data_IF_621417737628
#
_entry.id   IF_621417737628
#
_cell.length_a   1.000
_cell.length_b   1.000
_cell.length_c   1.000
_cell.angle_alpha   90.00
_cell.angle_beta   90.00
_cell.angle_gamma   90.00
#
_symmetry.space_group_name_H-M   'P 1'
#
loop_
_entity.id
_entity.type
_entity.pdbx_description
1 polymer ?
#
# COMPACT_ATOMS: atom_id res chain seq x y z
N UNK A 1 -19.64 55.64 12.66
CA UNK A 1 -20.72 54.78 12.22
C UNK A 1 -20.29 54.47 10.50
N UNK A 2 -20.53 55.66 9.98
CA UNK A 2 -20.34 55.67 8.09
C UNK A 2 -18.95 54.79 7.91
N UNK A 3 -17.87 54.92 8.61
CA UNK A 3 -16.23 54.18 8.16
C UNK A 3 -16.34 52.62 9.27
N UNK A 4 -17.28 52.61 9.97
CA UNK A 4 -17.29 50.97 10.52
C UNK A 4 -18.13 50.21 9.35
N UNK A 5 -19.29 51.03 9.03
CA UNK A 5 -20.51 50.26 8.30
C UNK A 5 -19.80 49.74 7.15
N UNK A 6 -18.61 50.64 6.71
CA UNK A 6 -18.02 50.50 5.36
C UNK A 6 -17.27 49.47 5.70
N UNK A 7 -16.27 49.27 6.98
CA UNK A 7 -15.24 47.94 6.85
C UNK A 7 -16.05 47.09 6.73
N UNK A 8 -17.55 46.69 7.54
CA UNK A 8 -17.98 45.17 8.15
C UNK A 8 -18.87 44.94 6.59
N UNK A 9 -19.26 45.86 5.41
CA UNK A 9 -19.54 45.78 4.17
C UNK A 9 -18.32 45.27 3.42
N UNK A 10 -17.10 45.84 3.70
CA UNK A 10 -15.78 45.46 2.75
C UNK A 10 -15.62 44.04 3.37
N UNK A 11 -15.55 43.57 4.87
CA UNK A 11 -15.11 42.44 5.03
C UNK A 11 -15.91 41.17 4.47
N UNK A 12 -16.96 41.59 4.59
CA UNK A 12 -18.51 40.79 4.12
C UNK A 12 -18.49 40.47 2.52
N UNK A 13 -17.79 41.31 2.13
CA UNK A 13 -17.55 41.14 0.57
C UNK A 13 -16.32 40.24 0.44
N UNK A 14 -15.23 40.31 1.12
CA UNK A 14 -13.86 39.46 1.14
C UNK A 14 -14.36 38.16 1.52
N UNK A 15 -15.17 38.10 2.85
CA UNK A 15 -15.74 36.80 3.15
C UNK A 15 -16.38 35.81 1.79
N UNK A 16 -17.28 36.74 1.19
CA UNK A 16 -18.39 36.29 0.32
C UNK A 16 -17.53 36.09 -0.68
N UNK A 17 -16.77 36.51 -1.00
CA UNK A 17 -15.51 36.31 -1.90
C UNK A 17 -15.05 35.29 -1.63
N UNK A 18 -14.05 34.84 -0.52
CA UNK A 18 -13.41 33.36 0.23
C UNK A 18 -14.29 32.70 -0.38
N UNK A 19 -15.46 32.65 0.22
CA UNK A 19 -16.48 31.65 0.62
C UNK A 19 -17.48 30.99 -0.75
N UNK A 20 -17.12 32.23 -1.85
CA UNK A 20 -18.11 31.82 -3.21
C UNK A 20 -16.97 31.31 -3.85
N UNK A 21 -15.45 31.12 -3.97
CA UNK A 21 -14.49 30.71 -4.51
C UNK A 21 -14.49 29.25 -4.00
N UNK A 22 -14.67 29.29 -2.68
CA UNK A 22 -14.17 27.92 -1.50
C UNK A 22 -15.62 26.98 -1.78
N UNK A 23 -16.39 27.11 -2.38
CA UNK A 23 -17.46 26.42 -2.42
C UNK A 23 -17.89 26.69 -3.89
N UNK A 24 -18.13 27.38 -4.32
CA UNK A 24 -19.03 27.36 -6.10
C UNK A 24 -17.78 26.95 -7.03
N UNK A 25 -16.19 27.93 -7.24
CA UNK A 25 -15.75 27.64 -7.81
C UNK A 25 -13.91 26.29 -8.10
N UNK A 26 -14.05 26.68 -6.94
CA UNK A 26 -12.91 25.90 -6.53
C UNK A 26 -13.16 24.27 -6.79
N UNK A 27 -12.37 23.27 -7.39
CA UNK A 27 -12.45 22.01 -7.53
C UNK A 27 -11.45 21.24 -6.48
N UNK A 28 -12.29 20.01 -5.65
CA UNK A 28 -10.96 19.17 -4.73
C UNK A 28 -10.02 18.30 -6.07
N UNK A 29 -9.03 18.25 -5.50
CA UNK A 29 -8.42 17.03 -6.64
C UNK A 29 -9.04 15.83 -6.27
N UNK A 30 -9.86 15.60 -4.88
CA UNK A 30 -10.50 14.35 -5.50
C UNK A 30 -11.46 13.90 -5.91
N UNK A 31 -12.09 15.29 -6.38
CA UNK A 31 -13.44 15.43 -7.64
C UNK A 31 -12.71 14.45 -8.64
N UNK A 32 -11.28 13.81 -9.14
CA UNK A 32 -10.80 13.01 -10.42
C UNK A 32 -10.33 11.86 -9.93
N UNK A 33 -10.71 11.21 -8.65
CA UNK A 33 -11.06 9.79 -8.30
C UNK A 33 -12.18 9.26 -9.22
N UNK A 34 -12.31 8.35 -9.94
CA UNK A 34 -13.00 7.67 -10.51
C UNK A 34 -13.19 6.14 -10.27
N UNK A 35 -14.00 5.46 -11.10
CA UNK A 35 -14.00 3.73 -11.41
C UNK A 35 -12.37 3.92 -11.94
N UNK A 36 -12.31 4.39 -12.34
CA UNK A 36 -11.21 4.19 -13.69
C UNK A 36 -9.48 4.28 -13.04
N UNK A 37 -9.49 4.76 -11.68
CA UNK A 37 -8.63 5.59 -11.24
C UNK A 37 -7.97 4.49 -10.64
N UNK A 38 -6.77 3.47 -10.44
CA UNK A 38 -5.83 3.08 -10.76
C UNK A 38 -4.87 3.36 -9.22
N UNK A 39 -4.24 3.92 -9.48
CA UNK A 39 -3.26 4.76 -8.44
C UNK A 39 -3.42 6.10 -8.26
N UNK A 40 -3.39 6.29 -6.82
CA UNK A 40 -3.68 7.48 -5.99
C UNK A 40 -2.53 7.66 -5.09
N UNK A 41 -1.85 8.89 -4.96
CA UNK A 41 -0.98 9.32 -4.02
C UNK A 41 -1.72 10.59 -3.82
N UNK A 42 -1.98 10.65 -2.13
CA UNK A 42 -2.37 12.18 -1.52
C UNK A 42 -1.93 12.04 -0.51
N UNK A 43 -1.42 13.71 -0.43
CA UNK A 43 -0.85 14.18 1.05
C UNK A 43 -1.69 15.39 0.99
N UNK A 44 -2.43 15.50 1.55
CA UNK A 44 -2.97 16.69 2.37
C UNK A 44 -2.89 17.45 3.68
N UNK A 45 -2.61 18.57 4.06
CA UNK A 45 -2.72 19.45 4.66
C UNK A 45 -1.39 19.82 5.17
N UNK A 46 -0.58 20.00 3.06
CA UNK A 46 1.49 19.96 3.48
C UNK A 46 1.45 21.16 4.19
N UNK A 47 0.60 22.30 4.19
CA UNK A 47 0.60 23.58 5.11
C UNK A 47 0.77 23.44 6.56
N UNK A 48 0.20 22.37 6.73
CA UNK A 48 0.23 22.75 7.98
C UNK A 48 1.46 21.44 8.94
N UNK A 49 2.04 20.36 8.23
CA UNK A 49 2.74 19.45 8.37
C UNK A 49 4.46 19.94 8.95
N UNK A 50 4.59 19.04 9.53
CA UNK A 50 6.21 19.38 9.98
C UNK A 50 6.94 18.28 9.19
N UNK A 51 7.88 18.65 8.36
CA UNK A 51 8.47 17.47 7.41
C UNK A 51 10.11 17.75 7.68
N UNK A 52 10.31 18.35 8.83
CA UNK A 52 11.84 18.02 9.30
C UNK A 52 12.11 16.82 9.79
N UNK A 53 11.26 16.30 9.96
CA UNK A 53 11.78 14.48 10.35
C UNK A 53 12.19 13.74 9.30
N UNK A 54 11.58 14.16 7.73
CA UNK A 54 12.01 13.67 6.60
C UNK A 54 13.71 14.00 6.14
N UNK A 55 13.99 15.25 6.63
CA UNK A 55 15.78 15.11 6.28
C UNK A 55 16.39 14.13 7.49
N UNK A 56 15.65 13.42 8.63
CA UNK A 56 16.91 12.34 8.84
C UNK A 56 17.09 10.96 7.92
N UNK A 57 16.25 10.65 7.17
CA UNK A 57 16.40 9.81 5.89
C UNK A 57 17.29 9.94 4.67
N UNK A 58 18.04 11.60 5.05
CA UNK A 58 19.00 11.92 3.85
C UNK A 58 20.25 11.49 4.62
N UNK A 59 21.63 11.29 3.85
CA UNK A 59 22.91 11.39 4.80
C UNK A 59 23.98 12.77 4.03
N UNK A 60 23.44 13.26 3.24
CA UNK A 60 24.19 14.73 2.69
C UNK A 60 23.87 15.77 3.10
N UNK A 61 24.13 16.83 4.32
CA UNK A 61 23.91 17.43 4.62
C UNK A 61 23.80 18.80 3.95
N UNK A 62 24.80 19.09 2.61
CA UNK A 62 24.22 20.58 1.53
C UNK A 62 22.89 19.85 1.21
N UNK A 63 22.38 18.81 0.68
CA UNK A 63 21.51 18.03 0.42
C UNK A 63 19.63 18.60 1.20
N UNK A 64 20.48 17.74 2.93
CA UNK A 64 19.94 18.64 3.66
C UNK A 64 19.39 20.37 3.99
N UNK A 65 20.66 20.91 3.47
CA UNK A 65 20.47 22.54 4.02
C UNK A 65 19.70 23.16 2.67
N UNK A 66 19.37 22.20 1.46
CA UNK A 66 19.03 23.22 0.43
C UNK A 66 17.48 22.99 0.71
N UNK A 67 17.22 21.68 1.16
CA UNK A 67 15.69 21.20 1.08
C UNK A 67 14.88 21.82 2.14
N UNK A 68 15.97 22.08 3.47
CA UNK A 68 15.51 23.13 4.61
C UNK A 68 14.95 24.50 3.96
N UNK A 69 15.70 25.27 3.08
CA UNK A 69 15.24 26.32 2.52
C UNK A 69 13.98 25.99 1.46
N UNK A 70 13.41 24.81 0.81
CA UNK A 70 12.57 24.76 -0.49
C UNK A 70 11.17 24.05 0.85
N UNK A 71 11.30 23.79 2.04
CA UNK A 71 10.40 23.28 2.93
C UNK A 71 9.45 24.43 3.43
N UNK A 72 10.76 25.32 3.14
CA UNK A 72 9.55 26.76 3.79
C UNK A 72 8.36 27.55 2.59
N UNK A 73 8.42 26.71 1.56
CA UNK A 73 7.48 26.89 0.38
C UNK A 73 6.32 26.39 0.46
N UNK A 74 6.12 24.55 1.51
CA UNK A 74 5.47 24.05 1.26
C UNK A 74 4.13 24.77 2.28
N UNK A 75 4.42 26.03 3.00
CA UNK A 75 3.24 26.66 3.22
C UNK A 75 2.16 26.76 2.50
N UNK A 76 2.12 26.95 0.87
CA UNK A 76 1.79 27.83 0.22
C UNK A 76 1.20 26.81 -0.97
N UNK A 77 1.27 24.84 -0.49
CA UNK A 77 0.58 24.24 -0.80
C UNK A 77 -0.03 23.28 -0.13
N UNK A 78 -1.68 23.26 -0.03
CA UNK A 78 -2.81 22.68 0.94
C UNK A 78 -2.51 20.96 0.55
N UNK A 79 -2.80 20.81 -0.58
CA UNK A 79 -2.56 19.40 -1.04
C UNK A 79 -1.82 19.17 -2.73
N UNK A 80 -1.81 17.65 -2.62
CA UNK A 80 -0.66 17.60 -3.62
C UNK A 80 -1.23 15.89 -3.86
N UNK A 81 -1.40 15.30 -5.08
CA UNK A 81 -2.18 14.22 -5.83
C UNK A 81 -1.33 14.00 -6.80
N UNK A 82 -1.14 12.67 -6.69
CA UNK A 82 -0.72 11.77 -7.91
C UNK A 82 -1.62 10.60 -8.23
N UNK A 83 -2.32 10.92 -9.96
CA UNK A 83 -3.06 10.30 -10.14
C UNK A 83 -3.04 9.45 -11.40
N UNK A 84 -3.26 8.23 -11.75
CA UNK A 84 -3.14 7.29 -12.93
C UNK A 84 -4.34 6.48 -13.27
N UNK A 85 -4.99 6.31 -14.04
CA UNK A 85 -6.11 5.23 -14.82
C UNK A 85 -5.43 3.95 -15.16
N UNK A 86 -4.37 3.66 -15.02
CA UNK A 86 -3.24 2.71 -15.65
C UNK A 86 -3.02 1.82 -13.93
N UNK A 87 -2.87 0.45 -15.09
CA UNK A 87 -2.90 -0.94 -13.72
C UNK A 87 -1.14 -0.52 -13.62
N UNK A 88 -0.69 -0.97 -12.39
CA UNK A 88 0.52 -0.44 -11.99
C UNK A 88 1.68 -1.04 -12.76
N UNK A 89 1.78 -2.14 -13.47
CA UNK A 89 2.79 -2.63 -14.20
C UNK A 89 2.59 -1.97 -16.26
N UNK A 90 1.75 -0.90 -15.95
CA UNK A 90 1.51 -0.39 -17.44
C UNK A 90 1.64 0.81 -17.31
N UNK A 91 2.05 1.59 -15.94
CA UNK A 91 2.31 2.88 -15.83
C UNK A 91 3.60 3.69 -16.33
N UNK A 92 3.16 4.65 -17.77
CA UNK A 92 4.50 5.43 -17.77
C UNK A 92 4.68 6.73 -18.06
N UNK A 93 5.78 7.21 -17.56
CA UNK A 93 5.28 9.07 -17.20
C UNK A 93 4.21 9.61 -17.90
N UNK A 94 4.12 9.64 -18.86
CA UNK A 94 3.09 10.38 -20.00
C UNK A 94 1.79 9.97 -19.28
N UNK A 95 1.52 8.65 -18.66
CA UNK A 95 0.02 8.29 -17.88
C UNK A 95 -0.24 8.95 -16.40
N UNK A 96 0.86 9.37 -15.87
CA UNK A 96 0.28 10.11 -14.35
C UNK A 96 -0.18 11.70 -14.73
N UNK A 97 -0.97 12.00 -13.83
CA UNK A 97 -1.03 13.25 -13.44
C UNK A 97 -1.10 13.71 -12.09
N UNK A 98 -0.18 15.03 -12.42
CA UNK A 98 -0.28 15.70 -10.56
C UNK A 98 -1.25 16.74 -10.53
N UNK A 99 -1.69 16.85 -9.13
CA UNK A 99 -2.78 18.03 -9.16
C UNK A 99 -2.07 18.82 -7.66
N UNK A 100 -1.78 19.69 -7.77
CA UNK A 100 -1.32 20.94 -7.14
C UNK A 100 -2.18 21.82 -6.34
N UNK A 101 -3.49 21.07 -5.15
CA UNK A 101 -3.88 22.57 -4.78
C UNK A 101 -3.19 23.63 -3.69
N UNK A 102 -3.21 24.64 -3.78
CA UNK A 102 -2.19 26.02 -3.44
C UNK A 102 -3.54 26.61 -2.37
N UNK A 103 -4.54 26.29 -2.31
CA UNK A 103 -5.96 27.04 -1.65
C UNK A 103 -6.09 28.36 -1.70
N UNK A 104 -5.82 29.13 -0.96
CA UNK A 104 -6.22 30.79 -1.10
C UNK A 104 -4.87 31.21 -2.03
N UNK A 105 -3.69 30.43 -2.23
CA UNK A 105 -2.33 31.31 -2.96
C UNK A 105 -3.05 31.14 -4.26
N UNK A 106 -3.83 30.43 -4.47
CA UNK A 106 -3.90 29.68 -6.51
C UNK A 106 -3.88 31.57 -6.86
N UNK A 107 -4.73 32.23 -6.44
CA UNK A 107 -4.36 33.84 -7.42
C UNK A 107 -3.31 34.34 -7.51
N UNK A 108 -2.24 34.25 -6.29
CA UNK A 108 -0.70 35.03 -6.15
C UNK A 108 -0.16 33.97 -7.17
N UNK A 109 0.03 32.91 -7.07
CA UNK A 109 0.59 31.71 -8.19
C UNK A 109 0.59 31.98 -9.29
N UNK A 110 -1.37 31.95 -9.54
CA UNK A 110 -1.53 32.33 -10.70
C UNK A 110 -1.23 33.57 -12.00
N UNK A 111 -0.41 34.65 -11.37
CA UNK A 111 -0.01 36.08 -12.05
C UNK A 111 1.42 35.28 -12.51
N UNK A 112 2.12 34.42 -11.89
CA UNK A 112 3.45 34.44 -11.76
C UNK A 112 3.75 33.23 -12.47
N UNK A 113 2.77 32.67 -13.16
CA UNK A 113 2.49 31.09 -14.23
C UNK A 113 3.39 31.50 -15.37
N UNK A 114 3.31 32.68 -15.91
CA UNK A 114 3.85 33.02 -17.22
C UNK A 114 5.71 33.55 -17.22
N UNK A 115 6.06 33.52 -15.78
CA UNK A 115 7.66 33.57 -15.27
C UNK A 115 8.11 31.99 -15.88
N UNK A 116 7.59 31.28 -15.71
CA UNK A 116 7.53 29.50 -15.43
C UNK A 116 7.47 28.92 -16.92
N UNK A 117 6.66 29.25 -17.43
CA UNK A 117 5.60 28.70 -18.71
C UNK A 117 5.44 29.33 -19.70
N UNK A 118 5.15 28.43 -21.12
CA UNK A 118 4.58 29.35 -22.04
C UNK A 118 3.95 28.50 -22.12
N UNK A 119 2.63 29.75 -22.67
CA UNK A 119 1.15 29.21 -22.90
C UNK A 119 0.82 28.76 -24.46
N UNK A 120 0.69 27.86 -24.69
CA UNK A 120 0.22 27.43 -26.58
C UNK A 120 -0.61 26.17 -26.59
N UNK A 121 -1.48 26.49 -27.09
CA UNK A 121 -2.67 26.07 -27.19
C UNK A 121 -3.50 25.36 -26.06
N UNK A 122 -3.93 26.69 -25.09
CA UNK A 122 -4.73 27.01 -23.73
C UNK A 122 -4.34 25.58 -22.86
N UNK A 123 -2.61 25.35 -23.30
CA UNK A 123 -1.97 24.37 -22.43
C UNK A 123 -0.80 24.91 -21.72
N UNK A 124 -0.06 25.41 -20.63
CA UNK A 124 1.16 25.67 -20.46
C UNK A 124 2.53 24.49 -20.52
N UNK A 125 3.45 25.01 -20.90
CA UNK A 125 4.64 23.96 -21.22
C UNK A 125 5.65 24.58 -20.63
N UNK A 126 6.65 23.67 -19.42
CA UNK A 126 7.20 24.12 -19.23
C UNK A 126 8.73 24.57 -19.51
N UNK A 127 9.11 25.64 -19.34
CA UNK A 127 10.03 26.41 -20.10
C UNK A 127 11.41 25.75 -20.18
N UNK A 128 12.14 25.38 -20.78
CA UNK A 128 13.41 24.70 -21.07
C UNK A 128 14.77 25.29 -19.81
N UNK A 129 14.62 26.37 -19.87
CA UNK A 129 15.25 26.97 -18.19
C UNK A 129 14.79 26.08 -17.08
N UNK A 130 14.04 25.94 -16.54
CA UNK A 130 13.24 25.27 -15.44
C UNK A 130 13.16 23.35 -15.38
N UNK A 131 12.55 23.07 -16.62
CA UNK A 131 12.99 22.02 -17.26
C UNK A 131 14.38 20.99 -16.63
N UNK A 132 15.54 22.21 -17.29
CA UNK A 132 16.98 21.66 -17.26
C UNK A 132 16.99 21.67 -15.59
N UNK A 133 16.75 22.60 -15.31
CA UNK A 133 16.83 23.06 -13.64
C UNK A 133 16.21 21.79 -12.69
N UNK A 134 15.44 21.47 -12.50
CA UNK A 134 14.70 20.91 -12.07
C UNK A 134 13.94 19.24 -12.38
N UNK A 135 13.90 19.05 -13.75
CA UNK A 135 13.42 17.80 -14.21
C UNK A 135 14.79 17.06 -14.96
N UNK A 136 15.67 17.00 -14.52
CA UNK A 136 16.76 16.79 -15.64
C UNK A 136 17.06 15.43 -15.45
N UNK A 137 16.25 14.31 -15.38
CA UNK A 137 15.93 13.20 -15.89
C UNK A 137 15.18 12.90 -16.25
N UNK A 138 14.49 13.76 -17.22
CA UNK A 138 13.75 13.53 -18.12
C UNK A 138 13.49 14.90 -19.47
N UNK A 139 13.15 13.73 -20.89
CA UNK A 139 13.07 14.51 -21.87
C UNK A 139 11.63 14.80 -22.37
N UNK A 140 11.15 14.89 -21.41
CA UNK A 140 9.18 14.95 -21.98
C UNK A 140 9.34 16.10 -21.19
N UNK A 141 8.25 16.93 -22.22
CA UNK A 141 7.59 18.03 -21.87
C UNK A 141 7.17 18.26 -20.62
N UNK A 142 6.64 19.29 -19.50
CA UNK A 142 6.02 18.98 -18.47
C UNK A 142 4.66 20.07 -19.06
N UNK A 143 3.52 19.44 -19.37
CA UNK A 143 2.27 20.43 -19.35
C UNK A 143 1.60 20.53 -18.37
N UNK A 144 0.83 22.20 -18.59
CA UNK A 144 -0.02 22.38 -16.95
C UNK A 144 -1.02 22.57 -17.62
N UNK A 145 -1.97 22.45 -16.64
CA UNK A 145 -3.42 23.39 -16.90
C UNK A 145 -4.18 24.14 -15.84
N UNK A 146 -4.36 25.32 -15.46
CA UNK A 146 -5.09 25.45 -14.22
C UNK A 146 -6.45 25.49 -14.73
N UNK A 147 -6.90 25.00 -13.54
CA UNK A 147 -8.53 24.35 -13.92
C UNK A 147 -9.10 24.43 -12.15
N UNK A 148 -10.06 25.31 -12.24
CA UNK A 148 -11.24 25.58 -11.07
C UNK A 148 -10.51 25.79 -9.79
N UNK A 149 -9.32 26.53 -9.63
CA UNK A 149 -8.70 26.59 -8.44
C UNK A 149 -7.37 25.79 -8.24
N UNK A 150 -7.04 24.76 -9.31
CA UNK A 150 -6.00 23.73 -9.30
C UNK A 150 -4.97 23.90 -10.17
N UNK A 151 -3.25 23.27 -10.24
CA UNK A 151 -2.32 23.04 -10.91
C UNK A 151 -2.48 22.15 -11.02
N UNK A 152 -3.04 21.38 -12.34
CA UNK A 152 -2.77 19.91 -13.07
C UNK A 152 -1.96 20.00 -13.87
N UNK A 153 -0.70 18.96 -13.43
CA UNK A 153 0.09 18.74 -14.53
C UNK A 153 0.28 17.13 -15.11
N UNK A 154 1.20 17.01 -15.95
CA UNK A 154 1.52 15.97 -16.83
C UNK A 154 2.54 15.67 -17.91
N UNK A 155 3.06 14.75 -17.86
CA UNK A 155 4.14 14.78 -18.93
C UNK A 155 3.44 14.12 -20.17
N UNK A 156 2.29 13.59 -20.69
CA UNK A 156 1.54 13.71 -21.73
C UNK A 156 0.51 14.44 -21.98
N UNK A 157 0.27 15.53 -22.79
CA UNK A 157 -0.62 16.38 -23.15
C UNK A 157 -2.03 15.91 -23.16
N UNK A 158 -2.36 14.84 -24.27
CA UNK A 158 -3.33 14.20 -24.43
C UNK A 158 -3.84 13.46 -22.83
N UNK A 159 -3.52 12.82 -21.59
CA UNK A 159 -3.74 12.34 -20.83
C UNK A 159 -3.74 13.42 -20.13
N UNK A 160 -3.53 14.60 -19.75
CA UNK A 160 -3.76 15.97 -19.07
C UNK A 160 -5.59 16.20 -19.44
N UNK A 161 -5.21 16.45 -21.36
CA UNK A 161 -6.76 17.06 -21.30
C UNK A 161 -8.21 15.92 -21.18
N UNK A 162 -7.44 14.42 -21.03
CA UNK A 162 -8.59 13.29 -21.02
C UNK A 162 -8.72 14.02 -19.55
N UNK A 163 -7.44 13.72 -18.03
CA UNK A 163 -7.97 13.81 -17.10
C UNK A 163 -8.93 14.78 -16.37
N UNK A 164 -8.80 16.03 -17.29
CA UNK A 164 -9.66 17.27 -17.20
C UNK A 164 -11.21 16.85 -17.14
N UNK A 165 -10.93 15.76 -18.29
CA UNK A 165 -12.67 16.28 -18.78
C UNK A 165 -13.10 15.07 -17.91
N UNK A 166 -12.83 14.38 -17.11
CA UNK A 166 -13.08 13.37 -15.61
C UNK A 166 -13.73 14.29 -14.65
N UNK A 167 -13.78 15.30 -14.57
CA UNK A 167 -14.32 16.44 -14.02
C UNK A 167 -16.09 16.08 -13.68
N UNK A 168 -16.55 16.23 -12.24
CA UNK A 168 -17.72 16.01 -11.76
C UNK A 168 -18.57 14.57 -12.53
N UNK A 169 -17.66 13.53 -13.22
CA UNK A 169 -17.45 11.94 -12.81
C UNK A 169 -16.77 11.34 -11.34
N UNK A 170 -16.74 12.23 -10.53
CA UNK A 170 -16.36 11.16 -9.57
C UNK A 170 -17.25 10.78 -8.69
N UNK A 171 -16.18 9.07 -8.72
CA UNK A 171 -17.18 8.07 -7.80
C UNK A 171 -17.09 7.98 -6.37
N UNK A 172 -18.10 8.44 -5.66
CA UNK A 172 -17.78 8.16 -3.96
C UNK A 172 -17.51 6.73 -3.80
N UNK A 173 -16.48 6.52 -3.53
CA UNK A 173 -15.88 5.31 -2.95
C UNK A 173 -15.64 5.51 -1.09
N UNK A 174 -16.41 5.10 -0.64
CA UNK A 174 -16.40 5.84 1.16
C UNK A 174 -15.21 4.91 1.84
N UNK A 175 -14.44 3.72 1.39
CA UNK A 175 -13.17 3.21 1.95
C UNK A 175 -12.16 3.82 1.21
N UNK A 176 -12.08 4.61 0.52
CA UNK A 176 -11.39 5.53 0.19
C UNK A 176 -11.19 7.38 0.49
N UNK A 177 -12.38 7.41 0.67
CA UNK A 177 -12.70 8.83 1.27
C UNK A 177 -12.65 8.87 2.39
N UNK A 178 -13.10 7.94 3.65
CA UNK A 178 -12.97 7.81 5.04
C UNK A 178 -11.12 7.33 5.06
N UNK A 179 -10.35 6.75 4.07
CA UNK A 179 -8.83 6.23 4.72
C UNK A 179 -8.03 8.10 3.96
N UNK A 180 -8.27 8.42 3.09
CA UNK A 180 -8.16 9.99 3.41
C UNK A 180 -8.32 11.28 4.27
N UNK A 181 -9.69 10.69 4.86
CA UNK A 181 -9.75 11.46 6.14
C UNK A 181 -8.76 11.34 7.27
N UNK A 182 -8.97 10.01 7.70
CA UNK A 182 -8.17 9.61 8.46
C UNK A 182 -6.41 9.43 8.72
N UNK A 183 -6.49 9.57 7.20
CA UNK A 183 -4.66 9.50 7.15
C UNK A 183 -4.20 10.84 6.60
N UNK A 184 -4.82 11.78 6.43
CA UNK A 184 -4.85 12.81 6.20
C UNK A 184 -3.46 13.80 6.79
N UNK A 185 -3.35 13.71 7.93
CA UNK A 185 -1.84 14.12 8.56
C UNK A 185 -1.00 12.83 8.69
N UNK A 186 -0.75 11.99 8.04
CA UNK A 186 0.47 11.60 7.62
C UNK A 186 1.17 12.19 6.80
N UNK A 187 2.74 12.00 6.90
CA UNK A 187 3.69 12.98 6.71
C UNK A 187 4.25 12.17 5.24
N UNK A 188 4.34 10.93 4.81
CA UNK A 188 4.75 10.78 3.68
C UNK A 188 3.20 10.91 2.67
N UNK A 189 2.32 10.86 2.95
CA UNK A 189 0.68 10.74 2.84
C UNK A 189 0.52 9.68 2.45
N UNK A 190 -0.35 8.91 1.53
CA UNK A 190 -1.26 8.13 1.63
C UNK A 190 -0.94 7.42 -0.11
N UNK A 191 -0.53 6.41 -0.24
CA UNK A 191 -1.09 5.69 -1.71
C UNK A 191 -2.30 5.14 -1.72
N UNK A 192 -2.70 4.69 -2.17
CA UNK A 192 -3.79 3.87 -2.68
C UNK A 192 -3.91 3.49 -4.28
N UNK A 193 -3.87 1.65 -4.13
CA UNK A 193 -3.89 1.05 -5.19
C UNK A 193 -5.33 0.66 -5.08
N UNK A 194 -6.34 1.14 -6.56
CA UNK A 194 -7.85 0.87 -6.63
C UNK A 194 -8.14 0.11 -7.50
N UNK A 195 -7.99 -1.53 -7.12
CA UNK A 195 -8.59 -2.51 -8.37
C UNK A 195 -9.99 -3.02 -7.97
N UNK A 196 -10.65 -1.91 -7.15
CA UNK A 196 -12.43 -2.59 -7.16
C UNK A 196 -12.92 -2.25 -8.78
N UNK A 197 -13.50 -3.12 -8.71
CA UNK A 197 -14.28 -3.51 -10.20
C UNK A 197 -13.83 -4.14 -11.38
N UNK A 198 -12.13 -4.77 -10.57
CA UNK A 198 -11.59 -5.77 -11.42
C UNK A 198 -11.37 -7.15 -10.99
N UNK A 199 -11.93 -8.39 -11.67
CA UNK A 199 -12.11 -9.47 -10.97
C UNK A 199 -10.74 -9.95 -10.79
N UNK A 200 -9.52 -9.28 -10.48
CA UNK A 200 -8.22 -9.38 -10.55
C UNK A 200 -7.64 -9.56 -9.53
N UNK A 201 -7.54 -10.71 -8.79
CA UNK A 201 -6.63 -10.82 -7.30
C UNK A 201 -6.89 -10.98 -6.33
N UNK A 202 -8.46 -11.06 -5.71
CA UNK A 202 -9.11 -10.62 -4.62
C UNK A 202 -9.10 -9.52 -3.85
N UNK A 203 -8.26 -8.59 -4.13
CA UNK A 203 -7.87 -7.45 -3.57
C UNK A 203 -8.62 -6.08 -4.10
N UNK A 204 -9.34 -5.57 -3.17
CA UNK A 204 -9.97 -4.46 -3.85
C UNK A 204 -9.33 -3.16 -3.83
N UNK A 205 -8.79 -3.08 -2.53
CA UNK A 205 -7.94 -1.68 -2.12
C UNK A 205 -6.48 -2.17 -1.39
N UNK A 206 -5.23 -1.62 -2.24
CA UNK A 206 -3.84 -1.70 -1.22
C UNK A 206 -4.10 -0.57 -0.94
N UNK A 207 -3.94 0.33 0.39
CA UNK A 207 -3.90 1.58 1.11
C UNK A 207 -2.28 1.11 1.63
N UNK A 208 -1.14 2.59 1.64
CA UNK A 208 0.05 2.75 2.41
C UNK A 208 -0.21 3.97 2.99
N UNK A 209 0.26 4.21 4.15
CA UNK A 209 0.54 5.60 4.71
C UNK A 209 1.59 5.67 5.31
N UNK A 210 2.24 6.90 5.38
CA UNK A 210 3.29 6.42 6.75
C UNK A 210 4.14 7.67 6.86
N UNK A 211 4.85 7.76 7.94
CA UNK A 211 5.43 8.90 8.59
C UNK A 211 6.87 8.40 9.52
N UNK A 212 7.88 9.60 9.94
CA UNK A 212 8.94 9.29 10.13
C UNK A 212 9.03 9.86 11.63
N UNK A 213 8.96 9.14 12.71
CA UNK A 213 9.10 9.40 14.05
C UNK A 213 10.26 8.77 15.00
N UNK A 214 10.57 9.74 15.51
CA UNK A 214 11.65 9.12 16.90
C UNK A 214 12.78 7.66 16.39
N UNK A 215 13.20 8.14 14.93
CA UNK A 215 14.40 8.02 14.28
C UNK A 215 13.67 6.43 13.29
N UNK A 216 12.49 6.61 13.13
CA UNK A 216 11.75 5.11 13.20
C UNK A 216 11.01 5.78 11.52
N UNK A 217 10.85 4.69 10.33
CA UNK A 217 9.85 4.75 9.59
C UNK A 217 9.24 4.41 9.84
N UNK A 218 7.47 4.71 10.10
CA UNK A 218 6.48 3.63 10.48
C UNK A 218 5.98 3.86 9.08
N UNK A 219 5.37 2.76 8.46
CA UNK A 219 4.65 2.33 7.81
C UNK A 219 3.07 1.67 7.78
N UNK A 220 2.23 2.27 7.53
CA UNK A 220 0.61 1.41 7.98
C UNK A 220 -0.04 1.22 6.27
N UNK A 221 -0.17 -0.34 6.22
CA UNK A 221 -0.73 -0.82 5.15
C UNK A 221 -2.09 -1.49 5.13
N UNK A 222 -2.93 -1.34 4.94
CA UNK A 222 -4.21 -1.59 4.29
C UNK A 222 -4.46 -1.99 3.48
N UNK A 223 -4.73 -3.48 3.53
CA UNK A 223 -5.84 -4.50 2.73
C UNK A 223 -7.10 -4.81 2.57
N UNK A 224 -8.04 -4.34 1.56
CA UNK A 224 -9.35 -4.48 1.54
C UNK A 224 -9.37 -5.39 0.94
N UNK A 225 -9.53 -6.91 0.86
CA UNK A 225 -10.24 -7.97 0.15
C UNK A 225 -11.68 -8.13 -0.65
N UNK A 226 -11.66 -8.26 -2.15
CA UNK A 226 -13.14 -8.82 -2.00
C UNK A 226 -14.11 -9.85 -1.37
N UNK A 227 -15.21 -8.76 -0.89
CA UNK A 227 -15.95 -9.55 -0.05
C UNK A 227 -16.15 -11.18 -0.69
N UNK A 228 -16.17 -11.52 -2.14
CA UNK A 228 -16.78 -13.27 -2.28
C UNK A 228 -15.13 -13.88 -2.39
N UNK A 229 -14.09 -12.79 -2.59
CA UNK A 229 -12.77 -13.95 -2.47
C UNK A 229 -12.31 -14.08 -1.31
N UNK A 230 -13.07 -12.82 -0.38
CA UNK A 230 -12.12 -13.04 1.02
C UNK A 230 -13.21 -13.97 2.00
N UNK A 231 -14.11 -14.79 1.36
CA UNK A 231 -14.45 -16.36 1.96
C UNK A 231 -13.60 -17.39 1.86
N UNK A 232 -12.59 -17.02 1.38
CA UNK A 232 -12.00 -18.26 0.85
C UNK A 232 -10.58 -18.24 2.53
N UNK A 233 -10.18 -16.88 2.83
CA UNK A 233 -10.13 -16.64 4.30
C UNK A 233 -11.22 -16.27 5.16
N UNK A 234 -11.84 -16.86 5.62
CA UNK A 234 -13.27 -17.02 6.25
C UNK A 234 -12.11 -18.36 7.47
N UNK A 235 -12.72 -17.66 8.74
CA UNK A 235 -12.40 -18.79 10.08
C UNK A 235 -13.60 -18.37 10.81
N UNK A 236 -14.22 -19.54 11.40
CA UNK A 236 -15.26 -19.92 12.27
C UNK A 236 -14.93 -21.12 13.30
N UNK A 237 -13.32 -21.45 12.84
CA UNK A 237 -13.16 -21.86 14.02
C UNK A 237 -13.15 -22.05 15.80
N UNK A 238 -14.22 -21.93 16.55
CA UNK A 238 -13.80 -21.51 18.10
C UNK A 238 -12.81 -22.28 18.70
N UNK A 239 -12.62 -23.71 18.49
CA UNK A 239 -11.14 -24.37 19.35
C UNK A 239 -10.13 -24.11 18.14
N UNK A 240 -9.25 -23.42 18.26
CA UNK A 240 -8.26 -22.73 17.90
C UNK A 240 -6.54 -23.94 18.78
N UNK A 241 -6.64 -24.90 18.30
CA UNK A 241 -5.47 -25.75 19.11
C UNK A 241 -4.15 -25.22 18.86
N UNK A 242 -3.50 -24.85 17.48
CA UNK A 242 -2.35 -24.50 17.61
C UNK A 242 -1.67 -22.97 18.19
N UNK A 243 -2.80 -22.03 18.33
CA UNK A 243 -2.52 -20.88 18.93
C UNK A 243 -1.91 -20.78 20.42
N UNK A 244 -1.67 -21.82 21.26
CA UNK A 244 -1.21 -21.74 22.29
C UNK A 244 0.62 -22.09 22.02
N UNK A 245 0.58 -22.10 20.96
CA UNK A 245 2.07 -22.38 20.06
C UNK A 245 3.01 -20.81 19.83
N UNK A 246 1.82 -20.14 19.55
CA UNK A 246 2.54 -19.09 18.30
C UNK A 246 3.08 -18.42 19.23
N UNK A 247 4.28 -17.88 19.13
CA UNK A 247 4.86 -16.83 19.65
C UNK A 247 5.42 -15.57 18.85
N UNK A 248 5.90 -14.26 19.72
CA UNK A 248 6.73 -13.19 19.10
C UNK A 248 7.66 -14.40 17.91
N UNK A 249 7.75 -13.24 16.82
CA UNK A 249 8.27 -13.58 15.73
C UNK A 249 7.20 -14.68 14.51
N UNK A 250 6.15 -14.95 15.12
CA UNK A 250 5.82 -15.99 14.14
C UNK A 250 4.66 -15.66 13.80
N UNK A 251 4.03 -15.68 12.38
CA UNK A 251 2.68 -15.68 11.94
C UNK A 251 1.88 -16.83 12.06
N UNK A 252 0.94 -16.62 12.32
CA UNK A 252 -0.32 -17.51 12.45
C UNK A 252 -1.29 -17.87 11.16
N UNK A 253 -1.68 -18.10 11.19
CA UNK A 253 -2.99 -18.92 9.56
C UNK A 253 -3.84 -19.48 10.25
N UNK A 254 -4.82 -18.83 10.42
CA UNK A 254 -6.14 -20.14 10.64
C UNK A 254 -7.24 -19.60 9.29
N UNK A 255 -8.11 -20.70 8.55
CA UNK A 255 -9.34 -20.40 7.94
C UNK A 255 -9.48 -21.26 7.59
N UNK A 256 -11.12 -21.50 7.50
CA UNK A 256 -12.00 -22.90 7.60
C UNK A 256 -11.89 -23.77 6.38
N UNK A 257 -10.98 -23.69 5.18
CA UNK A 257 -10.73 -24.20 3.76
C UNK A 257 -9.60 -23.68 3.32
N UNK A 258 -8.49 -24.28 3.54
CA UNK A 258 -6.87 -24.24 2.77
C UNK A 258 -7.37 -24.46 1.65
N UNK A 259 -8.01 -25.43 1.07
CA UNK A 259 -8.29 -25.39 -0.12
C UNK A 259 -8.25 -24.51 -1.29
N UNK A 260 -8.47 -23.58 -1.31
CA UNK A 260 -8.19 -22.37 -2.65
C UNK A 260 -7.01 -20.96 -2.21
N UNK A 261 -6.29 -21.61 -1.30
CA UNK A 261 -5.38 -20.42 -0.74
C UNK A 261 -4.17 -20.90 -2.05
N UNK A 262 -4.27 -21.45 -2.69
CA UNK A 262 -3.26 -21.95 -3.84
C UNK A 262 -3.71 -20.36 -4.69
N UNK A 263 -4.77 -19.95 -5.16
CA UNK A 263 -5.34 -18.72 -5.16
C UNK A 263 -4.65 -17.58 -5.38
N UNK A 264 -3.94 -17.24 -3.47
CA UNK A 264 -3.20 -16.99 -3.29
C UNK A 264 -1.95 -16.85 -3.04
N UNK A 265 -1.33 -17.95 -3.05
CA UNK A 265 -0.21 -18.25 -2.60
C UNK A 265 0.40 -18.26 -4.50
N UNK A 266 0.13 -18.36 -5.36
CA UNK A 266 0.38 -18.50 -6.57
C UNK A 266 -0.52 -17.20 -7.57
N UNK A 267 -0.69 -16.14 -6.40
CA UNK A 267 -0.95 -15.07 -7.16
C UNK A 267 0.22 -14.17 -7.97
N UNK A 268 -0.05 -14.00 -9.25
CA UNK A 268 0.75 -12.91 -9.90
C UNK A 268 1.02 -12.29 -8.98
N UNK A 269 0.86 -10.87 -8.29
CA UNK A 269 0.97 -10.22 -7.33
C UNK A 269 1.90 -10.53 -6.64
N UNK A 270 2.09 -11.94 -5.75
CA UNK A 270 2.58 -12.47 -5.12
C UNK A 270 4.03 -13.29 -6.03
N UNK A 271 3.74 -13.88 -7.20
CA UNK A 271 4.89 -14.96 -7.59
C UNK A 271 5.59 -13.86 -8.91
N UNK A 272 4.88 -12.73 -9.41
CA UNK A 272 5.09 -11.82 -10.21
C UNK A 272 4.47 -11.66 -11.88
N UNK A 273 3.82 -11.18 -12.60
CA UNK A 273 2.80 -10.97 -13.21
C UNK A 273 3.31 -11.94 -14.40
N UNK A 274 5.04 -12.13 -14.78
CA UNK A 274 5.47 -12.77 -15.97
C UNK A 274 5.24 -13.99 -15.85
N UNK A 275 5.29 -14.63 -14.56
CA UNK A 275 4.98 -15.91 -13.78
C UNK A 275 3.70 -16.57 -14.38
N UNK A 276 3.31 -17.77 -15.49
CA UNK A 276 1.89 -18.54 -15.44
C UNK A 276 1.71 -19.25 -14.14
N UNK A 277 0.67 -18.65 -13.47
CA UNK A 277 0.77 -20.24 -12.00
C UNK A 277 -0.15 -21.44 -12.80
N UNK A 278 -0.54 -21.31 -13.87
CA UNK A 278 -1.46 -22.39 -14.23
C UNK A 278 -0.17 -23.43 -14.79
N UNK A 279 0.91 -23.26 -15.60
CA UNK A 279 2.19 -24.19 -15.34
C UNK A 279 3.07 -24.52 -14.34
N UNK A 280 3.27 -23.48 -13.39
CA UNK A 280 3.31 -23.78 -12.20
C UNK A 280 2.77 -25.08 -11.57
N UNK A 281 1.29 -24.63 -11.26
CA UNK A 281 0.52 -26.28 -10.86
C UNK A 281 0.40 -27.21 -11.64
N UNK A 282 0.70 -27.27 -13.11
CA UNK A 282 0.46 -28.42 -13.50
C UNK A 282 2.29 -28.94 -13.27
N UNK A 283 2.95 -28.68 -12.94
CA UNK A 283 4.32 -28.88 -13.02
C UNK A 283 4.06 -29.72 -11.73
N UNK A 284 3.97 -28.76 -10.68
CA UNK A 284 3.56 -29.15 -8.92
C UNK A 284 2.63 -30.66 -8.91
N UNK A 285 1.44 -30.35 -10.12
CA UNK A 285 0.74 -31.61 -10.24
C UNK A 285 1.38 -33.13 -10.59
N UNK A 286 2.58 -32.80 -11.91
CA UNK A 286 2.81 -34.56 -12.41
C UNK A 286 3.91 -34.49 -11.41
N UNK A 287 4.62 -33.75 -10.93
CA UNK A 287 6.07 -33.70 -10.33
C UNK A 287 5.15 -34.99 -8.66
N UNK A 288 3.98 -34.01 -8.21
CA UNK A 288 3.58 -35.44 -6.63
C UNK A 288 2.57 -36.19 -7.30
N UNK A 289 1.92 -35.75 -8.54
CA UNK A 289 0.28 -36.93 -9.15
C UNK A 289 -0.80 -36.47 -8.53
N UNK A 290 -0.99 -34.96 -7.92
CA UNK A 290 -1.83 -34.59 -7.45
C UNK A 290 -1.94 -33.34 -7.37
N UNK A 291 -3.41 -33.06 -7.49
CA UNK A 291 -3.35 -31.15 -7.30
C UNK A 291 -3.24 -30.58 -5.83
N UNK A 292 -2.56 -29.57 -5.76
CA UNK A 292 -2.11 -28.85 -4.45
C UNK A 292 -3.71 -28.82 -3.83
N UNK A 293 -4.69 -28.65 -4.33
CA UNK A 293 -6.03 -27.90 -3.89
C UNK A 293 -6.57 -29.41 -2.41
N UNK A 294 -5.97 -29.96 -2.98
CA UNK A 294 -6.10 -31.35 -2.63
C UNK A 294 -5.39 -31.96 -1.38
N UNK A 295 -3.86 -31.34 -1.65
CA UNK A 295 -2.87 -31.29 -0.52
C UNK A 295 -3.76 -30.16 0.81
N UNK A 296 -4.03 -28.92 0.16
CA UNK A 296 -4.19 -28.14 1.35
C UNK A 296 -5.66 -28.48 1.85
N UNK A 297 -6.69 -29.03 0.91
CA UNK A 297 -7.96 -29.30 1.80
C UNK A 297 -7.64 -30.49 3.26
N UNK A 298 -6.87 -31.22 3.02
CA UNK A 298 -6.02 -31.65 4.05
C UNK A 298 -5.94 -31.21 5.33
N UNK A 299 -5.17 -29.94 5.20
CA UNK A 299 -5.01 -29.10 6.71
C UNK A 299 -6.30 -28.83 7.38
N UNK A 300 -6.58 -29.12 8.72
CA UNK A 300 -7.60 -28.85 9.71
C UNK A 300 -7.30 -27.17 9.84
N UNK A 301 -7.12 -25.91 8.97
CA UNK A 301 -7.36 -24.84 9.37
C UNK A 301 -6.53 -24.27 9.97
N UNK A 302 -5.42 -24.58 10.40
CA UNK A 302 -4.54 -24.05 11.51
C UNK A 302 -2.65 -24.30 10.97
N UNK A 303 -2.03 -22.89 10.79
CA UNK A 303 -0.79 -23.01 10.50
C UNK A 303 -0.04 -22.07 11.17
N UNK A 304 1.29 -22.57 11.84
CA UNK A 304 2.26 -21.36 12.39
C UNK A 304 3.45 -21.53 11.73
N UNK A 305 3.77 -20.62 11.54
CA UNK A 305 5.36 -20.35 10.69
C UNK A 305 6.35 -19.53 11.65
N UNK A 306 7.45 -20.19 12.02
CA UNK A 306 8.58 -19.73 12.33
C UNK A 306 9.43 -18.60 12.09
N UNK A 307 9.37 -17.14 11.77
CA UNK A 307 10.32 -16.95 10.71
C UNK A 307 11.67 -17.11 10.99
N UNK A 308 12.12 -16.93 11.74
CA UNK A 308 13.55 -16.99 12.14
C UNK A 308 14.41 -18.78 11.88
N UNK A 309 13.77 -19.64 12.23
CA UNK A 309 14.09 -21.08 11.70
C UNK A 309 13.82 -21.63 10.42
N UNK A 310 12.62 -20.84 9.75
CA UNK A 310 12.37 -20.86 8.86
C UNK A 310 11.03 -22.52 8.99
N UNK A 311 10.75 -22.23 10.03
CA UNK A 311 9.61 -23.73 10.04
C UNK A 311 8.53 -23.62 10.96
N UNK A 312 7.55 -24.74 10.50
CA UNK A 312 6.32 -24.53 10.26
C UNK A 312 5.49 -25.77 11.49
N UNK A 313 4.76 -25.15 11.77
CA UNK A 313 3.60 -26.17 12.42
C UNK A 313 1.91 -26.43 11.86
N UNK A 314 1.80 -27.01 11.02
CA UNK A 314 0.82 -27.65 10.41
C UNK A 314 -0.52 -28.52 11.07
N UNK A 315 -1.50 -28.08 11.17
CA UNK A 315 -2.85 -29.22 11.82
C UNK A 315 -3.48 -29.39 10.59
N UNK A 316 -3.63 -30.88 10.73
CA UNK A 316 -3.92 -31.81 9.91
C UNK A 316 -5.53 -32.50 10.42
N UNK A 317 -6.29 -32.83 9.26
CA UNK A 317 -7.51 -33.62 9.41
C UNK A 317 -6.89 -35.14 9.28
N UNK A 318 -7.97 -35.41 10.41
CA UNK A 318 -7.83 -36.82 10.86
C UNK A 318 -7.47 -37.53 9.85
N UNK A 319 -8.16 -38.09 8.54
CA UNK A 319 -8.42 -38.62 7.41
C UNK A 319 -7.76 -37.53 6.47
N UNK A 320 -6.16 -37.43 6.07
CA UNK A 320 -5.06 -36.89 5.40
C UNK A 320 -4.12 -37.62 4.35
N UNK A 321 -4.66 -38.90 3.63
CA UNK A 321 -4.21 -39.65 2.69
C UNK A 321 -2.90 -38.96 1.98
N UNK A 322 -3.25 -37.69 1.41
CA UNK A 322 -2.25 -37.35 0.28
C UNK A 322 -1.09 -36.34 1.83
N UNK A 323 -1.72 -35.44 2.31
CA UNK A 323 -0.49 -34.98 2.90
C UNK A 323 0.89 -36.13 3.83
N UNK A 324 -0.48 -37.06 3.91
CA UNK A 324 0.68 -38.07 4.22
C UNK A 324 1.77 -39.00 2.96
N UNK A 325 1.29 -39.22 2.06
CA UNK A 325 2.28 -39.62 0.91
C UNK A 325 2.99 -38.26 0.26
N UNK A 326 2.38 -37.22 0.40
CA UNK A 326 3.80 -35.99 -0.11
C UNK A 326 4.48 -36.32 0.96
N UNK A 327 4.65 -36.56 2.61
CA UNK A 327 5.45 -36.22 3.84
C UNK A 327 6.38 -37.81 3.46
N UNK A 328 5.95 -38.97 3.03
CA UNK A 328 6.75 -40.45 2.73
C UNK A 328 7.91 -39.37 1.34
N UNK A 329 6.75 -38.97 0.78
CA UNK A 329 8.03 -38.66 -0.85
C UNK A 329 8.90 -37.65 -0.37
N UNK A 330 8.70 -36.94 0.36
CA UNK A 330 9.94 -35.83 0.89
C UNK A 330 10.90 -36.40 2.06
N UNK A 331 10.45 -37.34 2.66
CA UNK A 331 11.10 -37.87 3.89
C UNK A 331 12.16 -38.53 3.34
N UNK A 332 11.40 -39.70 2.02
CA UNK A 332 12.52 -40.75 2.16
C UNK A 332 13.75 -40.27 1.44
N UNK A 333 14.69 -40.86 2.26
CA UNK A 333 16.18 -40.65 1.93
C UNK A 333 16.59 -41.18 0.30
N UNK A 334 15.69 -42.26 -0.49
CA UNK A 334 16.18 -42.44 -1.53
C UNK A 334 15.00 -41.43 -3.11
N UNK A 335 14.25 -40.96 -2.48
CA UNK A 335 13.51 -39.58 -3.22
C UNK A 335 14.42 -39.21 -3.81
N UNK A 336 14.03 -38.44 -4.66
CA UNK A 336 15.00 -37.20 -5.62
C UNK A 336 14.11 -36.07 -4.95
N UNK A 337 12.68 -36.44 -4.63
CA UNK A 337 11.89 -34.93 -3.57
C UNK A 337 12.42 -34.47 -2.04
N UNK A 338 13.77 -35.69 -2.10
CA UNK A 338 14.05 -35.72 -0.33
C UNK A 338 14.68 -33.69 -0.16
N UNK A 339 13.76 -33.37 0.82
CA UNK A 339 14.22 -31.90 1.36
C UNK A 339 15.21 -31.76 2.11
N UNK A 340 15.61 -32.87 2.79
CA UNK A 340 16.47 -32.35 4.21
C UNK A 340 15.72 -32.04 4.78
N UNK A 341 14.89 -31.77 5.08
CA UNK A 341 14.10 -31.09 6.24
C UNK A 341 13.72 -31.80 7.15
N UNK A 342 13.73 -31.86 8.54
CA UNK A 342 13.00 -32.68 9.61
C UNK A 342 11.72 -32.02 9.85
N UNK A 343 11.40 -33.49 9.59
CA UNK A 343 9.69 -33.55 9.29
C UNK A 343 8.96 -34.94 10.57
N UNK A 344 8.21 -34.22 11.29
CA UNK A 344 7.45 -35.06 12.28
C UNK A 344 5.79 -35.38 12.22
N UNK A 345 5.36 -36.03 12.00
CA UNK A 345 3.87 -36.00 12.67
C UNK A 345 3.70 -36.40 14.05
N UNK A 346 2.72 -35.92 14.76
CA UNK A 346 2.58 -36.61 15.89
C UNK A 346 1.08 -35.73 16.64
N UNK A 347 0.23 -36.75 16.79
CA UNK A 347 -1.13 -35.97 17.52
C UNK A 347 -2.05 -35.37 16.40
N UNK A 348 -1.89 -35.57 14.62
CA UNK A 348 -2.60 -34.48 14.04
C UNK A 348 -2.11 -33.15 13.80
N UNK A 349 -0.59 -33.04 13.88
CA UNK A 349 0.31 -31.95 13.98
C UNK A 349 1.53 -32.50 13.16
N UNK A 350 1.73 -31.51 12.28
CA UNK A 350 2.92 -31.86 11.78
C UNK A 350 4.01 -30.53 12.04
N UNK A 351 5.06 -31.09 12.11
CA UNK A 351 6.52 -30.01 12.68
C UNK A 351 7.44 -30.02 11.39
N UNK A 352 7.49 -29.10 10.53
CA UNK A 352 8.73 -29.06 9.43
C UNK A 352 9.18 -28.16 10.05
N UNK A 353 11.21 -28.49 10.16
CA UNK A 353 12.17 -27.55 10.48
C UNK A 353 12.69 -27.96 11.82
N UNK A 354 13.83 -27.25 12.17
CA UNK A 354 14.17 -27.46 13.47
C UNK A 354 13.95 -27.22 15.17
N UNK A 355 12.90 -26.17 14.81
CA UNK A 355 12.46 -25.71 15.68
C UNK A 355 11.64 -26.32 17.03
N UNK A 356 11.92 -25.55 18.34
CA UNK A 356 11.12 -26.26 18.90
C UNK A 356 9.68 -25.47 19.18
N UNK A 357 8.16 -25.88 19.06
CA UNK A 357 7.05 -25.47 19.07
C UNK A 357 6.56 -25.48 20.82
N UNK A 358 6.75 -24.49 22.07
CA UNK A 358 6.67 -24.88 23.36
C UNK A 358 5.07 -23.91 23.09
N UNK A 359 4.58 -24.73 24.35
CA UNK A 359 3.19 -24.11 24.60
C UNK A 359 4.07 -22.69 25.36
N UNK A 360 2.76 -21.63 25.21
CA UNK A 360 2.76 -20.20 25.69
C UNK A 360 1.76 -20.37 26.95
N UNK A 361 2.64 -19.52 28.00
CA UNK A 361 2.34 -19.51 29.58
C UNK A 361 0.74 -18.76 29.36
N UNK A 362 0.60 -17.51 28.13
CA UNK A 362 0.15 -17.18 27.91
C UNK A 362 -0.37 -16.79 26.35
N UNK A 363 -1.31 -17.57 25.92
CA UNK A 363 -1.40 -17.80 24.46
C UNK A 363 -2.05 -16.46 24.19
N UNK A 364 -1.97 -15.92 22.92
CA UNK A 364 -2.60 -14.47 22.07
C UNK A 364 -4.46 -15.30 22.15
N UNK A 365 -4.81 -14.03 22.43
CA UNK A 365 -6.52 -14.41 22.59
C UNK A 365 -6.44 -13.73 21.24
N UNK A 366 -7.58 -13.92 20.47
CA UNK A 366 -8.34 -14.01 18.78
C UNK A 366 -9.04 -13.81 18.96
N UNK A 367 -10.03 -13.11 17.72
CA UNK A 367 -11.10 -12.92 18.00
C UNK A 367 -11.10 -14.29 16.86
N UNK A 368 -12.75 -14.46 17.18
CA UNK A 368 -13.01 -15.83 15.72
C UNK A 368 -12.94 -15.67 14.28
N UNK A 369 -12.92 -14.48 13.73
CA UNK A 369 -12.72 -13.94 12.52
C UNK A 369 -11.74 -13.46 11.98
N UNK A 370 -10.42 -13.60 13.12
CA UNK A 370 -9.23 -13.31 12.69
C UNK A 370 -8.60 -14.86 11.69
N UNK A 371 -8.06 -14.56 10.95
CA UNK A 371 -7.34 -16.01 9.52
C UNK A 371 -6.07 -15.38 9.76
N UNK A 372 -5.54 -14.23 9.79
CA UNK A 372 -3.96 -14.30 9.90
C UNK A 372 -3.38 -13.27 11.07
N UNK A 373 -2.56 -13.68 11.87
CA UNK A 373 -1.92 -12.59 12.52
C UNK A 373 -0.89 -12.94 12.91
N UNK A 374 0.55 -11.74 13.04
CA UNK A 374 1.82 -11.85 13.29
C UNK A 374 1.77 -10.78 14.43
N UNK A 375 3.24 -10.71 15.59
CA UNK A 375 3.83 -10.07 15.89
C UNK A 375 5.01 -10.01 16.06
N UNK A 376 5.81 -9.48 15.23
CA UNK A 376 7.10 -9.56 14.72
C UNK A 376 8.26 -8.84 15.70
N UNK A 377 8.74 -8.71 16.16
CA UNK A 377 9.96 -7.57 16.99
C UNK A 377 11.43 -8.32 16.16
N UNK A 378 12.02 -7.46 15.43
CA UNK A 378 13.29 -7.05 15.20
C UNK A 378 13.58 -8.55 14.58
N UNK A 379 12.75 -8.46 13.11
CA UNK A 379 12.78 -9.82 12.48
C UNK A 379 13.94 -9.28 11.59
N UNK A 380 14.85 -10.07 10.99
CA UNK A 380 15.74 -10.61 9.68
C UNK A 380 14.53 -10.50 8.63
N UNK A 381 14.69 -9.26 7.76
CA UNK A 381 13.71 -9.63 6.52
C UNK A 381 14.70 -9.30 5.48
N UNK A 382 14.94 -9.66 4.55
CA UNK A 382 15.95 -10.04 3.34
C UNK A 382 16.97 -9.63 3.57
N UNK A 383 17.53 -9.68 4.69
CA UNK A 383 19.05 -9.72 5.31
C UNK A 383 19.54 -8.49 5.85
N UNK A 384 18.03 -7.61 6.38
CA UNK A 384 18.07 -6.49 6.98
C UNK A 384 17.70 -7.15 8.50
N UNK A 385 18.24 -6.50 9.68
CA UNK A 385 17.93 -6.89 11.21
C UNK A 385 16.91 -5.46 11.34
N UNK A 386 16.44 -5.82 12.97
CA UNK A 386 15.99 -4.66 13.44
C UNK A 386 14.31 -4.17 12.91
N UNK A 387 13.72 -4.81 11.81
CA UNK A 387 11.87 -4.59 11.23
C UNK A 387 11.27 -4.94 12.64
N UNK A 388 10.44 -3.93 13.13
CA UNK A 388 9.50 -4.85 13.68
C UNK A 388 7.89 -4.21 12.68
N UNK A 389 6.86 -5.44 12.79
CA UNK A 389 6.08 -5.32 12.55
C UNK A 389 4.95 -5.63 12.95
N UNK A 390 3.97 -5.81 12.78
CA UNK A 390 2.21 -6.31 13.50
C UNK A 390 1.56 -6.72 12.12
N UNK A 391 0.58 -7.67 11.74
CA UNK A 391 -0.03 -8.07 11.22
C UNK A 391 -1.27 -8.54 11.89
N UNK A 392 -2.64 -8.42 11.23
CA UNK A 392 -3.58 -8.60 11.73
C UNK A 392 -4.80 -8.69 10.54
N UNK A 393 -5.21 -9.80 10.28
CA UNK A 393 -6.44 -9.76 8.78
C UNK A 393 -6.86 -10.81 10.12
N UNK A 394 -8.21 -9.90 9.75
CA UNK A 394 -10.34 -9.99 10.05
C UNK A 394 -11.28 -9.88 9.00
N UNK A 395 -12.07 -10.71 8.80
CA UNK A 395 -13.42 -10.62 7.95
C UNK A 395 -12.52 -10.17 6.49
N UNK A 396 -12.71 -9.37 5.53
CA UNK A 396 -11.97 -8.47 4.26
C UNK A 396 -10.66 -7.74 4.56
N UNK A 397 -10.09 -7.92 5.77
CA UNK A 397 -9.43 -6.26 5.60
C UNK A 397 -8.26 -7.12 6.64
N UNK A 398 -6.66 -6.50 5.92
CA UNK A 398 -5.76 -6.85 6.69
C UNK A 398 -4.88 -5.92 6.83
N UNK A 399 -4.51 -5.61 8.17
CA UNK A 399 -3.95 -4.26 8.78
C UNK A 399 -2.10 -4.85 9.15
N UNK A 400 -1.60 -4.00 8.49
CA UNK A 400 -0.25 -3.93 8.44
C UNK A 400 0.36 -2.85 9.15
N UNK A 401 1.34 -2.69 10.44
CA UNK A 401 1.97 -2.00 10.46
C UNK A 401 3.48 -2.89 10.28
N UNK A 402 4.22 -1.76 10.25
CA UNK A 402 5.37 -2.20 9.76
C UNK A 402 6.74 -1.24 10.22
N UNK A 403 7.44 -1.04 11.03
CA UNK A 403 8.31 -0.05 12.04
C UNK A 403 9.71 -0.47 11.52
N UNK A 404 10.31 0.29 10.75
CA UNK A 404 11.65 0.37 10.54
C UNK A 404 12.83 1.39 10.63
N UNK A 405 14.04 1.10 11.28
CA UNK A 405 14.74 2.04 11.78
C UNK A 405 15.23 3.09 10.93
N UNK A 406 15.90 4.21 10.97
CA UNK A 406 16.06 5.28 9.50
C UNK A 406 17.43 4.38 9.05
N UNK A 407 18.34 4.05 9.96
CA UNK A 407 19.19 3.77 9.32
C UNK A 407 19.60 2.18 8.62
N UNK A 408 19.01 1.38 9.17
CA UNK A 408 18.02 0.24 8.19
C UNK A 408 17.63 0.40 6.90
N UNK A 409 16.01 1.81 7.12
CA UNK A 409 15.72 2.16 5.84
C UNK A 409 16.78 2.69 4.95
N UNK A 410 17.40 3.53 5.19
CA UNK A 410 18.39 3.77 4.30
C UNK A 410 19.68 2.91 3.82
N UNK A 411 19.43 1.47 4.21
CA UNK A 411 20.44 0.64 3.84
C UNK A 411 19.32 -0.18 2.85
N UNK A 412 18.36 -0.31 2.84
CA UNK A 412 17.23 -0.85 2.03
C UNK A 412 17.22 -0.01 0.95
N UNK A 413 17.25 1.40 1.12
CA UNK A 413 16.78 2.23 -0.53
C UNK A 413 18.38 2.51 -0.88
N UNK A 414 19.55 1.89 -0.54
CA UNK A 414 20.58 1.77 -1.37
C UNK A 414 21.13 0.76 -2.16
N UNK A 415 20.54 -0.46 -1.71
CA UNK A 415 20.20 -1.67 -2.11
C UNK A 415 19.56 -1.90 -3.56
N UNK A 416 18.41 -1.29 -3.12
CA UNK A 416 17.55 -1.40 -4.58
C UNK A 416 16.95 0.22 -4.54
#
# INVERSE_FOLDING_TARGET
MKKLVGLVVFIAIILGGILGYKVVYKASPRDFITKETRIIYANEGINTKNFTPLLSLLDDEKEKEELISEMANLKYISKFYILSDKEFYNVGEKSITGVVDTGYWYFLILKNVNKYFDLKDNVYILKKEYREKYLKNTNSDLYMKNYKGLFIFSFGEKNLKDFIAKDGKYLYNKEIEDTLDIKRDSLLGTVIYNNSGTAFYGVNLLINSGTVENGKVISDTKIVLDEKESEILKNTKENRELIKYLGKNDIYISVDDFSKLDKIIFNPMVIGANVDSKAVLNLWKNLLGIDIEEILKEIDGEVIYKIENNSFMVKIKDEAPEIRRVLAMVTDKNSSLNTGFKIKEKDGIIKIGEDKFEENIKPYSLDIDTFIYGDLDSVNVVGFDGIEAKIHGEKNKIDMKVIIPVEVFKEIMKKY
#
